data_IF_907055889360
#
_entry.id   IF_907055889360
#
_cell.length_a   1.000
_cell.length_b   1.000
_cell.length_c   1.000
_cell.angle_alpha   90.00
_cell.angle_beta   90.00
_cell.angle_gamma   90.00
#
_symmetry.space_group_name_H-M   'P 1'
#
loop_
_entity.id
_entity.type
_entity.pdbx_description
1 polymer ?
#
# COMPACT_ATOMS: atom_id res chain seq x y z
N UNK A 1 -9.80 30.57 -10.00
CA UNK A 1 -9.58 29.94 -10.90
C UNK A 1 -9.77 28.31 -10.66
N UNK A 2 -10.16 27.53 -11.77
CA UNK A 2 -10.27 26.10 -11.70
C UNK A 2 -8.84 25.87 -12.09
N UNK A 3 -8.64 24.38 -11.71
CA UNK A 3 -7.83 23.37 -12.28
C UNK A 3 -7.72 23.10 -13.46
N UNK A 4 -8.78 23.54 -14.82
CA UNK A 4 -8.37 23.43 -16.23
C UNK A 4 -8.42 24.44 -16.70
N UNK A 5 -7.60 24.21 -17.50
CA UNK A 5 -7.12 25.59 -18.50
C UNK A 5 -7.01 25.24 -19.99
N UNK A 6 -8.00 26.23 -21.06
CA UNK A 6 -7.79 26.57 -22.28
C UNK A 6 -6.51 26.82 -22.46
N UNK A 7 -5.74 26.11 -23.80
CA UNK A 7 -4.78 26.68 -24.21
C UNK A 7 -4.94 26.55 -25.98
N UNK A 8 -4.66 27.49 -26.34
CA UNK A 8 -4.84 27.83 -28.11
C UNK A 8 -3.10 27.76 -28.57
N UNK A 9 -3.49 26.89 -29.64
CA UNK A 9 -2.25 26.84 -30.68
C UNK A 9 -2.17 27.86 -32.22
N UNK A 10 -1.19 27.78 -32.72
CA UNK A 10 -1.02 28.21 -34.25
C UNK A 10 -1.48 26.67 -34.85
N UNK A 11 -1.99 26.36 -35.92
CA UNK A 11 -2.35 25.77 -36.49
C UNK A 11 -1.40 24.57 -36.59
N UNK A 12 -1.31 23.08 -36.95
CA UNK A 12 -0.55 22.47 -36.88
C UNK A 12 0.86 21.74 -35.86
N UNK A 13 0.33 22.93 -35.11
CA UNK A 13 1.32 22.59 -33.43
C UNK A 13 0.64 22.35 -32.24
N UNK A 14 -0.48 21.73 -32.49
CA UNK A 14 -1.23 20.90 -31.45
C UNK A 14 -0.93 19.83 -30.79
N UNK A 15 -0.28 20.16 -29.31
CA UNK A 15 0.74 19.34 -28.69
C UNK A 15 0.27 17.57 -28.37
N UNK A 16 0.51 16.87 -28.54
CA UNK A 16 0.11 15.50 -28.18
C UNK A 16 -0.17 15.33 -26.93
N UNK A 17 -1.39 14.17 -26.46
CA UNK A 17 -2.27 13.87 -24.96
C UNK A 17 -1.34 13.58 -24.32
N UNK A 18 -1.12 14.19 -22.98
CA UNK A 18 -0.37 13.58 -21.90
C UNK A 18 0.59 14.98 -22.14
N UNK A 19 1.33 15.49 -23.38
CA UNK A 19 2.06 16.43 -23.00
C UNK A 19 1.90 17.30 -22.01
N UNK A 20 3.28 17.29 -20.85
CA UNK A 20 3.51 19.12 -20.44
C UNK A 20 3.95 20.12 -21.05
N UNK A 21 2.46 21.37 -20.43
CA UNK A 21 3.09 22.33 -20.72
C UNK A 21 3.19 23.83 -19.65
N UNK A 22 4.65 24.51 -20.12
CA UNK A 22 4.68 25.05 -18.73
C UNK A 22 4.16 26.49 -18.88
N UNK A 23 3.82 27.35 -17.88
CA UNK A 23 3.11 29.11 -18.07
C UNK A 23 3.93 29.71 -16.67
N UNK A 24 4.82 30.64 -17.27
CA UNK A 24 5.34 31.55 -15.97
C UNK A 24 4.20 32.55 -15.67
N UNK A 25 4.37 32.07 -14.66
CA UNK A 25 3.01 33.07 -13.17
C UNK A 25 4.06 33.68 -11.99
N UNK A 26 4.49 35.27 -12.84
CA UNK A 26 4.97 35.23 -11.99
C UNK A 26 6.94 35.05 -11.94
N UNK A 27 7.00 34.75 -10.46
CA UNK A 27 8.69 33.83 -10.29
C UNK A 27 7.87 32.62 -10.39
N UNK A 28 6.85 32.16 -10.34
CA UNK A 28 6.72 30.69 -10.50
C UNK A 28 6.15 30.44 -12.24
N UNK A 29 6.53 28.61 -12.22
CA UNK A 29 6.21 28.01 -13.43
C UNK A 29 4.64 27.28 -12.83
N UNK A 30 3.87 26.77 -13.94
CA UNK A 30 2.85 26.36 -13.42
C UNK A 30 2.64 25.23 -14.66
N UNK A 31 2.81 24.05 -14.12
CA UNK A 31 3.18 22.96 -15.40
C UNK A 31 1.75 22.55 -15.38
N UNK A 32 1.28 21.92 -16.53
CA UNK A 32 -0.04 21.64 -16.97
C UNK A 32 -0.09 20.78 -18.20
N UNK A 33 -0.98 19.91 -18.09
CA UNK A 33 -0.79 18.37 -18.46
C UNK A 33 -2.17 18.49 -19.95
N UNK A 34 -1.96 17.95 -21.12
CA UNK A 34 -3.02 17.75 -22.35
C UNK A 34 -3.84 16.76 -22.04
N UNK A 35 -5.31 17.28 -21.41
CA UNK A 35 -5.99 16.18 -21.46
C UNK A 35 -6.85 15.46 -22.75
N UNK A 36 -7.57 16.90 -23.44
CA UNK A 36 -8.30 16.84 -24.24
C UNK A 36 -8.00 17.95 -25.59
N UNK A 37 -8.47 17.43 -27.21
CA UNK A 37 -8.69 18.15 -27.96
C UNK A 37 -9.91 18.68 -28.30
N UNK A 38 -10.21 20.04 -27.88
CA UNK A 38 -11.33 20.66 -28.03
C UNK A 38 -11.90 21.20 -29.31
N UNK A 39 -11.13 20.87 -30.11
CA UNK A 39 -11.34 22.24 -31.77
C UNK A 39 -10.77 23.38 -31.35
N UNK A 40 -10.92 23.88 -32.55
CA UNK A 40 -9.85 24.91 -32.85
C UNK A 40 -8.75 25.49 -32.68
N UNK A 41 -7.87 24.79 -32.47
CA UNK A 41 -6.57 24.40 -32.13
C UNK A 41 -6.19 24.81 -31.01
N UNK A 42 -7.62 24.07 -29.60
CA UNK A 42 -7.03 24.52 -28.47
C UNK A 42 -7.24 22.97 -27.63
N UNK A 43 -6.02 22.75 -27.06
CA UNK A 43 -5.89 21.82 -26.14
C UNK A 43 -6.42 22.49 -24.67
N UNK A 44 -7.76 21.68 -24.11
CA UNK A 44 -7.81 21.36 -22.81
C UNK A 44 -6.87 21.02 -21.45
N UNK A 45 -6.50 21.28 -21.15
CA UNK A 45 -5.45 21.10 -19.94
C UNK A 45 -5.63 21.00 -18.49
N UNK A 46 -4.96 19.92 -17.62
CA UNK A 46 -5.30 20.17 -16.06
C UNK A 46 -4.02 20.62 -15.53
N UNK A 47 -4.33 21.39 -14.62
CA UNK A 47 -3.28 22.06 -13.84
C UNK A 47 -2.53 20.91 -12.85
N UNK A 48 -1.24 21.21 -12.69
CA UNK A 48 -0.89 20.08 -11.00
C UNK A 48 -0.17 21.16 -10.43
N UNK A 49 -0.06 22.64 -10.50
CA UNK A 49 -0.04 23.37 -9.16
C UNK A 49 -1.44 24.47 -9.36
N UNK A 50 -1.65 25.24 -8.27
CA UNK A 50 -2.82 26.87 -8.22
C UNK A 50 -2.32 27.31 -9.66
N UNK A 51 -3.95 27.27 -9.87
CA UNK A 51 -3.81 28.49 -10.97
C UNK A 51 -3.80 30.23 -10.51
N UNK A 52 -3.69 30.55 -9.61
CA UNK A 52 -4.03 31.72 -9.24
C UNK A 52 -3.33 32.56 -9.58
N UNK A 53 -3.63 33.62 -9.85
CA UNK A 53 -2.19 34.64 -10.79
C UNK A 53 -2.34 34.56 -12.49
N UNK A 54 -2.64 33.43 -13.03
CA UNK A 54 -2.99 32.61 -14.20
C UNK A 54 -4.13 34.14 -14.69
N UNK A 55 -3.44 35.06 -16.00
CA UNK A 55 -4.16 35.28 -17.08
C UNK A 55 -4.39 35.18 -18.31
N UNK A 56 -5.49 35.50 -19.11
CA UNK A 56 -5.83 35.36 -20.45
C UNK A 56 -4.60 35.94 -20.95
N UNK A 57 -4.44 35.15 -22.12
CA UNK A 57 -3.78 35.92 -23.01
C UNK A 57 -2.18 35.41 -22.91
N UNK A 58 -1.48 34.86 -21.65
CA UNK A 58 -0.21 34.55 -21.48
C UNK A 58 0.34 33.68 -21.95
N UNK A 59 1.40 33.75 -22.27
CA UNK A 59 2.31 32.71 -23.42
C UNK A 59 2.26 31.20 -22.73
N UNK A 60 2.38 30.16 -23.34
CA UNK A 60 2.51 28.45 -22.84
C UNK A 60 3.46 27.64 -23.94
N UNK A 61 4.24 27.18 -22.96
CA UNK A 61 5.67 26.36 -23.84
C UNK A 61 4.78 24.88 -23.99
N UNK A 62 4.68 24.40 -24.87
CA UNK A 62 4.74 22.68 -24.83
C UNK A 62 6.52 22.17 -24.83
N UNK A 63 6.60 20.93 -23.78
CA UNK A 63 8.15 20.90 -23.41
C UNK A 63 8.04 19.60 -24.40
N UNK A 64 7.32 19.32 -25.19
CA UNK A 64 7.14 18.48 -26.59
C UNK A 64 7.29 16.81 -25.30
N UNK A 65 7.52 16.99 -24.65
CA UNK A 65 6.95 15.50 -23.61
C UNK A 65 6.53 15.27 -22.91
N UNK A 66 5.27 14.19 -21.93
CA UNK A 66 4.72 14.09 -20.75
C UNK A 66 5.53 14.50 -19.86
N UNK A 67 5.13 14.66 -18.76
CA UNK A 67 5.73 14.88 -16.97
C UNK A 67 6.44 13.74 -16.77
N UNK A 68 7.93 13.88 -16.53
CA UNK A 68 8.73 13.43 -15.93
C UNK A 68 9.18 13.52 -14.64
N UNK A 69 9.55 12.54 -14.10
CA UNK A 69 10.60 12.53 -12.86
C UNK A 69 11.49 11.82 -12.54
N UNK A 70 12.38 12.26 -11.80
CA UNK A 70 13.92 11.91 -11.14
C UNK A 70 13.74 10.35 -11.46
N UNK A 71 14.30 9.54 -11.33
CA UNK A 71 14.73 7.94 -10.66
C UNK A 71 16.04 7.72 -10.61
N UNK A 72 16.41 6.47 -9.99
CA UNK A 72 17.32 6.00 -9.92
C UNK A 72 17.91 6.00 -8.14
N UNK A 73 18.81 5.70 -7.88
CA UNK A 73 19.17 5.83 -6.36
C UNK A 73 19.45 7.12 -5.91
N UNK A 74 19.53 8.12 -6.35
CA UNK A 74 19.84 9.61 -5.80
C UNK A 74 18.44 10.44 -5.49
N UNK A 75 17.54 9.09 -6.17
CA UNK A 75 15.75 9.44 -5.09
C UNK A 75 15.69 9.04 -3.95
N UNK A 76 16.47 7.57 -3.20
CA UNK A 76 16.65 7.42 -2.13
C UNK A 76 16.85 8.27 -0.79
N UNK A 77 15.87 8.20 0.13
CA UNK A 77 15.46 9.10 1.44
C UNK A 77 15.51 10.54 1.08
N UNK A 78 14.46 10.58 -0.14
CA UNK A 78 14.56 12.23 -0.70
C UNK A 78 12.79 12.02 -1.17
N UNK A 79 12.05 13.21 -0.58
CA UNK A 79 11.16 13.55 -0.77
C UNK A 79 10.55 14.66 -2.26
N UNK A 80 9.65 13.68 -3.13
CA UNK A 80 9.55 14.60 -4.14
C UNK A 80 8.28 14.56 -4.13
N UNK A 81 7.49 15.99 -5.02
CA UNK A 81 6.29 15.98 -5.44
C UNK A 81 6.03 15.47 -6.74
N UNK A 82 4.47 15.58 -7.53
CA UNK A 82 4.05 15.06 -8.60
C UNK A 82 4.46 15.05 -10.34
N UNK A 83 5.82 16.48 -9.86
CA UNK A 83 6.46 16.94 -11.05
C UNK A 83 8.15 16.25 -10.76
N UNK A 84 8.14 15.78 -10.09
CA UNK A 84 9.77 15.23 -9.33
C UNK A 84 10.63 16.05 -8.52
N UNK A 85 9.95 17.90 -8.39
CA UNK A 85 10.99 18.10 -7.74
C UNK A 85 11.01 18.35 -6.26
N UNK A 86 12.46 18.35 -5.55
CA UNK A 86 12.26 18.29 -4.57
C UNK A 86 11.96 19.08 -2.94
N UNK A 87 10.83 18.32 -2.09
CA UNK A 87 10.30 18.99 -1.09
C UNK A 87 10.43 18.99 0.09
N UNK A 88 11.75 18.38 0.33
CA UNK A 88 12.05 18.02 2.16
C UNK A 88 13.52 19.14 1.69
N UNK A 89 13.58 19.85 1.18
CA UNK A 89 14.38 21.48 1.30
C UNK A 89 16.20 20.87 1.34
N UNK A 90 16.02 19.93 0.64
CA UNK A 90 17.44 19.63 0.20
C UNK A 90 17.89 19.70 -1.30
N UNK A 91 19.10 19.51 -1.96
CA UNK A 91 19.18 20.16 -2.91
C UNK A 91 19.03 18.82 -3.85
N UNK A 92 18.45 19.52 -5.13
CA UNK A 92 18.35 19.05 -6.35
C UNK A 92 19.07 17.58 -6.82
N UNK A 93 18.63 16.35 -7.07
CA UNK A 93 19.37 15.25 -7.40
C UNK A 93 20.17 15.85 -9.27
N UNK A 94 21.63 15.75 -8.82
CA UNK A 94 22.13 15.78 -9.85
C UNK A 94 22.67 14.91 -10.83
N UNK A 95 22.58 14.40 -11.98
CA UNK A 95 22.52 13.78 -13.28
C UNK A 95 22.15 12.73 -12.55
N UNK A 96 20.75 12.58 -12.17
CA UNK A 96 19.57 11.35 -12.60
C UNK A 96 18.75 11.68 -13.84
N UNK A 97 18.87 10.54 -14.16
CA UNK A 97 18.02 10.32 -15.20
C UNK A 97 16.63 10.33 -14.74
N UNK A 98 15.31 11.05 -15.86
CA UNK A 98 13.88 11.07 -15.88
C UNK A 98 13.28 10.12 -16.83
N UNK A 99 12.15 9.60 -16.28
CA UNK A 99 11.61 8.88 -16.76
C UNK A 99 9.80 9.83 -17.07
N UNK A 100 9.12 9.55 -17.58
CA UNK A 100 7.63 9.77 -18.02
C UNK A 100 6.88 9.12 -17.35
N UNK A 101 6.07 9.87 -16.64
CA UNK A 101 5.16 8.99 -15.72
C UNK A 101 3.97 8.25 -16.66
N UNK A 102 3.44 8.88 -17.76
CA UNK A 102 2.39 8.14 -18.85
C UNK A 102 3.66 6.69 -19.81
N UNK A 103 3.53 5.67 -18.97
CA UNK A 103 4.47 4.61 -19.49
C UNK A 103 2.88 3.31 -19.92
N UNK A 104 3.62 3.00 -20.96
CA UNK A 104 2.73 1.43 -20.48
C UNK A 104 2.48 0.06 -19.73
N UNK A 105 1.73 -0.84 -19.56
CA UNK A 105 2.36 -1.77 -18.83
C UNK A 105 3.11 -2.53 -19.76
N UNK A 106 4.29 -3.72 -18.80
CA UNK A 106 5.19 -4.70 -19.38
C UNK A 106 4.16 -5.46 -20.11
N UNK A 107 5.23 -5.69 -21.37
CA UNK A 107 4.82 -6.83 -22.36
C UNK A 107 4.30 -7.48 -22.12
N UNK A 108 3.27 -9.06 -22.44
CA UNK A 108 3.17 -10.34 -21.81
C UNK A 108 4.20 -11.02 -22.04
N UNK A 109 5.41 -11.39 -22.69
CA UNK A 109 6.59 -11.55 -23.06
C UNK A 109 7.47 -11.35 -22.05
N UNK A 110 7.33 -10.23 -21.32
CA UNK A 110 8.12 -9.73 -20.00
C UNK A 110 7.47 -10.12 -19.16
N UNK A 111 6.05 -10.57 -18.61
CA UNK A 111 5.75 -10.93 -17.37
C UNK A 111 6.37 -12.24 -17.05
N UNK A 112 6.77 -12.34 -15.56
CA UNK A 112 7.07 -13.65 -14.67
C UNK A 112 5.50 -14.96 -15.00
N UNK A 113 6.30 -15.81 -15.25
CA UNK A 113 4.61 -17.04 -14.96
C UNK A 113 4.63 -17.93 -13.76
N UNK A 114 5.45 -17.15 -12.66
CA UNK A 114 5.17 -17.99 -11.55
C UNK A 114 4.81 -17.14 -10.21
N UNK A 115 3.92 -18.15 -10.01
CA UNK A 115 3.32 -16.99 -8.50
C UNK A 115 4.47 -17.90 -7.24
N UNK A 116 4.85 -16.66 -7.00
CA UNK A 116 6.19 -17.21 -5.67
C UNK A 116 5.40 -15.83 -3.86
N UNK A 117 6.09 -16.72 -3.29
CA UNK A 117 5.21 -15.70 -2.06
C UNK A 117 6.52 -14.49 -1.92
N UNK A 118 5.95 -13.78 -1.28
CA UNK A 118 6.74 -12.49 -0.64
C UNK A 118 6.56 -12.50 0.98
N UNK A 119 7.75 -13.35 1.46
CA UNK A 119 7.31 -13.37 2.64
C UNK A 119 7.74 -11.98 3.26
N UNK A 120 7.09 -11.68 4.19
CA UNK A 120 7.15 -10.60 5.09
C UNK A 120 7.74 -10.67 6.34
N UNK A 121 7.67 -12.09 6.69
CA UNK A 121 8.83 -12.12 8.45
C UNK A 121 7.38 -11.43 9.42
N UNK A 122 6.06 -11.34 8.82
CA UNK A 122 4.91 -11.10 10.07
C UNK A 122 4.17 -12.45 9.67
N UNK A 123 4.00 -13.02 11.26
CA UNK A 123 3.28 -14.20 11.48
C UNK A 123 2.36 -14.26 10.63
N UNK A 124 1.24 -13.12 11.15
CA UNK A 124 -0.10 -13.52 10.99
C UNK A 124 -0.36 -13.13 9.43
N UNK A 125 0.28 -11.89 8.84
CA UNK A 125 0.01 -12.19 7.15
C UNK A 125 0.80 -13.40 6.53
N UNK A 126 1.80 -13.72 6.64
CA UNK A 126 2.76 -14.40 6.27
C UNK A 126 1.66 -15.74 6.06
N UNK A 127 1.06 -16.78 7.54
CA UNK A 127 -0.19 -17.59 7.16
C UNK A 127 -1.15 -17.21 7.02
N UNK A 128 -1.52 -16.38 7.31
CA UNK A 128 -3.28 -16.07 6.70
C UNK A 128 -3.51 -15.59 5.19
N UNK A 129 -2.51 -14.51 5.15
CA UNK A 129 -3.25 -13.26 4.07
C UNK A 129 -1.65 -13.13 3.44
N UNK A 130 -1.13 -14.51 2.84
CA UNK A 130 0.45 -14.24 1.96
C UNK A 130 0.41 -13.35 1.00
N UNK A 131 1.13 -12.56 1.12
CA UNK A 131 1.37 -11.50 -0.15
C UNK A 131 2.24 -12.34 -1.53
N UNK A 132 1.79 -11.90 -2.71
CA UNK A 132 2.12 -12.86 -4.06
C UNK A 132 3.49 -11.84 -4.09
N UNK A 133 4.72 -11.95 -4.99
CA UNK A 133 5.59 -11.24 -5.34
C UNK A 133 4.75 -10.57 -6.69
N UNK A 134 4.88 -9.13 -6.70
CA UNK A 134 4.31 -8.70 -7.99
C UNK A 134 2.97 -8.46 -7.62
N UNK A 135 2.38 -8.56 -6.55
CA UNK A 135 1.09 -9.02 -6.16
C UNK A 135 0.75 -7.13 -5.76
N UNK A 136 -1.07 -7.00 -5.81
CA UNK A 136 -1.88 -5.99 -5.06
C UNK A 136 -2.46 -6.41 -3.74
N UNK A 137 -1.54 -6.04 -3.07
CA UNK A 137 -2.26 -5.83 -1.53
C UNK A 137 -3.17 -4.71 -0.75
N UNK A 138 -4.68 -4.72 -0.80
CA UNK A 138 -5.06 -3.80 -0.01
C UNK A 138 -4.99 -3.96 1.45
N UNK A 139 -4.80 -2.56 1.62
CA UNK A 139 -4.47 -2.72 3.02
C UNK A 139 -5.77 -1.98 3.51
N UNK A 140 -6.82 -2.72 4.57
CA UNK A 140 -7.94 -1.65 5.39
C UNK A 140 -7.55 -1.48 6.71
N UNK A 141 -8.15 -0.73 7.28
CA UNK A 141 -8.10 -0.35 8.66
C UNK A 141 -8.58 1.21 8.84
N UNK A 142 -9.01 1.30 9.83
CA UNK A 142 -9.85 2.92 10.37
C UNK A 142 -8.58 3.39 10.98
N UNK A 143 -8.60 4.72 11.66
CA UNK A 143 -7.58 5.24 12.12
C UNK A 143 -7.48 4.92 13.49
N UNK A 144 -5.52 4.91 13.92
CA UNK A 144 -5.01 4.16 15.57
C UNK A 144 -5.00 2.68 15.58
N UNK A 145 -4.92 1.70 14.15
CA UNK A 145 -4.62 0.37 14.66
C UNK A 145 -3.52 0.04 14.11
N UNK A 146 -2.31 1.04 14.04
CA UNK A 146 -0.98 0.58 13.13
C UNK A 146 -1.03 0.01 12.49
N UNK A 147 -1.47 1.30 11.38
CA UNK A 147 -1.25 1.00 9.74
C UNK A 147 0.11 1.46 9.45
N UNK A 148 0.32 2.86 9.69
CA UNK A 148 1.57 3.32 9.53
C UNK A 148 3.10 2.12 10.06
N UNK A 149 3.03 2.16 11.04
CA UNK A 149 3.46 0.73 12.07
C UNK A 149 3.88 -0.56 11.23
N UNK A 150 2.75 -0.99 11.01
CA UNK A 150 2.78 -2.05 9.91
C UNK A 150 3.65 -1.99 8.60
N UNK A 151 3.41 -0.78 7.96
CA UNK A 151 3.73 0.21 6.19
C UNK A 151 5.50 0.02 6.81
N UNK A 152 6.00 0.56 7.98
CA UNK A 152 7.61 0.62 8.23
C UNK A 152 7.82 -0.33 8.68
N UNK A 153 7.60 -1.17 9.46
CA UNK A 153 7.87 -2.53 9.51
C UNK A 153 8.25 -3.53 8.14
N UNK A 154 7.46 -3.58 7.27
CA UNK A 154 7.48 -3.92 6.12
C UNK A 154 8.58 -3.53 5.21
N UNK A 155 8.51 -2.03 5.24
CA UNK A 155 9.84 -1.62 4.67
C UNK A 155 11.23 -1.85 5.24
N UNK A 156 11.58 -2.17 6.76
CA UNK A 156 11.62 -2.42 7.42
C UNK A 156 12.94 -3.91 7.18
N UNK A 157 11.56 -4.65 6.61
CA UNK A 157 12.41 -6.17 6.97
C UNK A 157 12.44 -6.90 4.87
N UNK A 158 11.94 -5.95 4.05
CA UNK A 158 12.44 -6.01 2.69
C UNK A 158 13.86 -5.49 3.09
N UNK A 159 14.12 -4.56 3.14
CA UNK A 159 15.16 -3.44 3.48
C UNK A 159 16.50 -4.60 4.00
N UNK A 160 15.97 -5.09 5.26
CA UNK A 160 17.02 -5.70 6.39
C UNK A 160 16.91 -7.38 5.24
N UNK A 161 16.15 -8.12 4.62
CA UNK A 161 16.23 -9.41 4.65
C UNK A 161 16.28 -9.78 2.80
N UNK A 162 15.80 -8.41 2.01
CA UNK A 162 15.80 -8.83 0.89
C UNK A 162 16.74 -7.64 -0.59
N UNK A 163 17.30 -7.14 0.68
CA UNK A 163 17.86 -6.19 0.17
C UNK A 163 17.72 -5.09 -0.68
N UNK A 164 15.86 -4.95 -0.80
CA UNK A 164 15.07 -4.38 -1.42
C UNK A 164 14.94 -2.87 -1.09
N UNK A 165 14.03 -2.24 -2.14
CA UNK A 165 13.91 -0.71 -2.22
C UNK A 165 12.80 -0.62 -1.65
N UNK A 166 11.60 0.58 -1.55
CA UNK A 166 10.84 0.83 -1.39
C UNK A 166 10.07 2.07 -2.18
N UNK A 167 9.50 2.36 -2.75
CA UNK A 167 8.60 3.42 -2.72
C UNK A 167 7.25 4.03 -2.14
N UNK A 168 7.31 5.33 -1.48
CA UNK A 168 5.74 5.54 -0.70
C UNK A 168 5.50 6.57 -1.30
N UNK A 169 4.45 6.15 -1.97
CA UNK A 169 3.32 7.61 -2.58
C UNK A 169 1.97 7.60 -1.84
N UNK A 170 2.11 8.94 -1.43
CA UNK A 170 1.44 9.69 -0.73
C UNK A 170 0.01 10.42 -1.50
N UNK A 171 -0.98 9.90 -1.72
CA UNK A 171 -2.07 10.63 -2.39
C UNK A 171 -3.32 10.86 -2.00
N UNK A 172 -3.36 12.32 -2.17
CA UNK A 172 -4.28 13.17 -1.33
C UNK A 172 -4.21 13.19 0.54
N UNK A 173 -2.75 12.60 0.53
CA UNK A 173 -2.90 12.31 2.11
C UNK A 173 -2.78 14.37 2.83
N UNK A 174 -3.03 14.42 4.60
CA UNK A 174 -2.88 15.26 5.24
C UNK A 174 -1.21 15.54 5.23
N UNK A 175 -0.64 16.67 4.88
CA UNK A 175 0.97 17.53 5.13
C UNK A 175 1.26 17.11 6.41
N UNK A 176 0.52 16.58 7.37
CA UNK A 176 0.94 17.01 8.85
C UNK A 176 1.52 15.10 8.64
N UNK A 177 0.27 14.37 8.04
CA UNK A 177 0.67 12.68 8.74
C UNK A 177 1.81 12.53 7.41
N UNK A 178 1.75 12.62 6.46
CA UNK A 178 3.45 13.08 5.41
C UNK A 178 4.31 13.36 6.33
N UNK A 179 4.18 14.21 6.61
CA UNK A 179 5.59 14.69 7.25
C UNK A 179 5.99 13.83 8.79
N UNK A 180 4.97 13.56 9.64
CA UNK A 180 4.75 12.68 10.48
C UNK A 180 5.74 11.45 10.32
N UNK A 181 5.29 10.86 9.34
CA UNK A 181 5.82 9.06 8.64
C UNK A 181 7.91 10.07 7.90
N UNK A 182 7.52 10.89 6.99
CA UNK A 182 9.11 10.94 7.21
C UNK A 182 10.09 10.86 8.69
N UNK A 183 9.33 11.45 9.15
CA UNK A 183 9.99 11.89 10.40
C UNK A 183 10.51 10.08 10.93
N UNK A 184 8.96 9.37 10.97
CA UNK A 184 9.16 8.38 11.64
C UNK A 184 10.62 7.25 10.85
N UNK A 185 9.96 6.93 9.70
CA UNK A 185 11.29 6.32 8.54
C UNK A 185 12.20 6.99 9.08
N UNK A 186 12.95 8.59 9.12
CA UNK A 186 14.13 8.93 9.35
C UNK A 186 14.68 8.12 10.94
N UNK A 187 13.85 8.35 11.96
CA UNK A 187 14.34 7.52 13.22
C UNK A 187 14.44 6.21 13.44
N UNK A 188 13.78 5.46 12.37
CA UNK A 188 13.76 4.06 12.22
C UNK A 188 14.92 3.53 11.49
N UNK A 189 15.63 4.81 10.88
CA UNK A 189 16.65 3.96 9.63
C UNK A 189 16.30 3.71 8.37
N UNK A 190 14.81 3.22 8.24
CA UNK A 190 14.12 3.28 6.87
C UNK A 190 14.74 3.71 5.84
N UNK A 191 14.50 5.13 5.94
CA UNK A 191 14.06 6.42 4.79
C UNK A 191 15.18 6.12 3.69
N UNK A 192 16.40 5.81 4.64
CA UNK A 192 17.42 5.66 3.28
C UNK A 192 17.18 4.21 2.04
N UNK A 193 16.44 3.50 2.58
CA UNK A 193 15.88 2.33 1.19
C UNK A 193 14.80 3.06 0.55
N UNK A 194 13.78 4.34 0.75
CA UNK A 194 13.03 4.64 0.33
C UNK A 194 12.75 6.02 -0.57
N UNK A 195 12.33 6.52 -1.76
CA UNK A 195 11.78 7.02 -1.94
C UNK A 195 10.31 7.38 -2.09
N UNK A 196 10.12 8.77 -1.59
CA UNK A 196 8.60 9.39 -1.22
C UNK A 196 8.33 10.43 -2.47
N UNK A 197 6.98 10.08 -2.64
CA UNK A 197 6.57 10.75 -3.54
C UNK A 197 4.88 11.71 -3.37
N UNK A 198 4.78 12.65 -3.06
CA UNK A 198 3.62 12.93 -2.46
C UNK A 198 2.66 14.08 -3.31
N UNK A 199 1.45 13.84 -3.28
CA UNK A 199 0.74 14.60 -3.69
C UNK A 199 -0.37 14.78 -2.42
N UNK A 200 -0.23 15.69 -1.68
CA UNK A 200 -1.17 16.59 -0.88
C UNK A 200 -2.43 16.77 -0.76
N UNK A 201 -3.54 16.95 0.17
CA UNK A 201 -4.76 17.21 0.49
C UNK A 201 -5.09 18.44 0.00
N UNK A 202 -3.74 19.19 0.10
CA UNK A 202 -4.28 20.93 -0.62
C UNK A 202 -4.23 21.03 -1.74
N UNK A 203 -3.75 19.94 -2.70
CA UNK A 203 -3.05 20.37 -3.69
C UNK A 203 -4.07 19.92 -4.96
N UNK A 204 -3.93 20.63 -6.27
CA UNK A 204 -4.86 20.53 -7.45
C UNK A 204 -5.37 18.83 -7.52
N UNK A 205 -6.69 18.78 -8.30
CA UNK A 205 -7.18 17.47 -8.43
C UNK A 205 -5.86 16.33 -9.58
N UNK A 206 -5.34 17.38 -10.23
CA UNK A 206 -4.52 16.64 -11.21
C UNK A 206 -2.98 16.73 -10.77
N UNK A 207 -2.88 16.87 -9.69
CA UNK A 207 -1.25 16.58 -9.04
C UNK A 207 -1.99 15.43 -7.93
N UNK A 208 -3.21 15.48 -7.79
CA UNK A 208 -3.28 13.77 -6.77
C UNK A 208 -3.72 13.39 -7.45
N UNK A 209 -4.43 13.30 -9.09
CA UNK A 209 -4.47 12.20 -10.09
C UNK A 209 -3.23 11.32 -10.66
N UNK A 210 -2.01 12.65 -10.62
CA UNK A 210 -0.75 12.00 -11.22
C UNK A 210 0.13 11.55 -10.09
N UNK A 211 0.17 11.45 -8.87
CA UNK A 211 1.64 11.84 -8.09
C UNK A 211 1.33 9.83 -8.04
N UNK A 212 0.43 9.17 -8.05
CA UNK A 212 0.20 7.76 -7.98
C UNK A 212 1.20 7.32 -8.99
N UNK A 213 1.24 7.85 -10.38
CA UNK A 213 1.93 7.78 -11.27
C UNK A 213 3.34 7.76 -11.50
N UNK A 214 3.87 9.19 -10.75
CA UNK A 214 4.82 9.61 -10.19
C UNK A 214 5.79 8.53 -9.46
N UNK A 215 5.59 7.94 -8.17
CA UNK A 215 5.68 6.95 -7.59
C UNK A 215 5.97 5.63 -8.19
N UNK A 216 4.90 5.15 -9.35
CA UNK A 216 5.06 3.83 -9.94
C UNK A 216 6.15 4.04 -10.66
N UNK A 217 6.20 5.28 -11.37
CA UNK A 217 7.59 4.96 -12.33
C UNK A 217 8.85 5.59 -11.69
N UNK A 218 9.46 5.81 -10.50
CA UNK A 218 10.02 5.53 -9.52
C UNK A 218 10.53 3.88 -9.18
N UNK A 219 9.25 3.29 -8.64
CA UNK A 219 9.58 2.04 -8.96
C UNK A 219 10.06 1.26 -10.29
N UNK A 220 9.50 1.31 -11.22
CA UNK A 220 9.64 0.72 -12.69
C UNK A 220 10.88 0.99 -12.49
N UNK A 221 11.40 2.00 -12.74
CA UNK A 221 13.21 2.02 -12.82
C UNK A 221 14.13 1.68 -11.57
N UNK A 222 13.64 0.75 -10.58
CA UNK A 222 14.10 -0.24 -10.24
C UNK A 222 13.61 -1.83 -10.53
N UNK A 223 12.55 -1.96 -10.81
CA UNK A 223 12.44 -3.01 -11.09
C UNK A 223 12.73 -3.26 -12.73
N UNK A 224 12.63 -2.78 -13.59
CA UNK A 224 13.42 -2.58 -15.03
C UNK A 224 14.39 -2.57 -15.31
N UNK A 225 15.59 -1.81 -14.54
CA UNK A 225 17.00 -0.91 -14.94
C UNK A 225 17.50 -1.77 -14.03
N UNK A 226 17.10 -1.87 -12.36
CA UNK A 226 18.14 -2.74 -11.67
C UNK A 226 18.26 -4.04 -11.68
N UNK A 227 16.55 -4.53 -11.99
CA UNK A 227 16.37 -6.03 -11.82
C UNK A 227 15.53 -6.15 -9.60
N UNK A 228 15.22 -4.82 -9.66
CA UNK A 228 15.05 -4.98 -8.00
C UNK A 228 13.57 -5.47 -7.63
N UNK A 229 13.72 -6.30 -6.64
CA UNK A 229 12.24 -6.68 -5.99
C UNK A 229 11.88 -4.98 -4.67
N UNK A 230 11.08 -4.14 -5.72
CA UNK A 230 10.22 -3.46 -4.97
C UNK A 230 8.93 -3.26 -4.25
N UNK A 231 8.98 -2.36 -3.48
CA UNK A 231 7.49 -2.67 -2.34
C UNK A 231 7.10 -1.27 -2.62
N UNK A 232 6.00 -1.12 -3.25
CA UNK A 232 4.98 0.07 -3.67
C UNK A 232 3.91 0.39 -2.71
N UNK A 233 4.17 1.59 -1.75
CA UNK A 233 3.40 1.79 -1.13
C UNK A 233 2.09 2.68 -1.63
N UNK A 234 1.03 2.67 -1.58
CA UNK A 234 -0.23 4.14 -2.09
C UNK A 234 -1.00 4.20 -1.04
N UNK A 235 -1.09 5.41 -0.58
CA UNK A 235 -1.56 6.04 0.40
C UNK A 235 -2.50 7.25 -0.22
N UNK A 236 -3.71 7.33 -0.14
CA UNK A 236 -4.43 6.19 -0.61
C UNK A 236 -5.28 6.15 -1.55
N UNK A 237 -5.29 4.87 -2.20
CA UNK A 237 -5.70 4.10 -3.58
C UNK A 237 -6.87 5.20 -3.92
N UNK A 238 -7.96 5.45 -3.15
CA UNK A 238 -9.55 5.97 -3.02
C UNK A 238 -9.30 7.15 -3.76
N UNK A 239 -8.19 8.06 -3.23
CA UNK A 239 -7.95 10.06 -3.28
C UNK A 239 -7.52 9.55 -5.25
N UNK A 240 -6.56 8.86 -6.00
CA UNK A 240 -6.75 9.26 -7.04
C UNK A 240 -7.81 8.76 -7.54
N UNK A 241 -8.77 8.22 -7.36
CA UNK A 241 -10.18 7.57 -7.64
C UNK A 241 -10.92 9.17 -7.30
N UNK A 242 -10.25 9.88 -6.71
CA UNK A 242 -11.62 11.03 -6.11
C UNK A 242 -11.33 12.26 -6.77
N UNK A 243 -10.11 12.41 -7.11
CA UNK A 243 -9.00 13.38 -7.97
C UNK A 243 -9.69 13.23 -9.49
N UNK A 244 -9.36 11.96 -9.75
CA UNK A 244 -10.21 11.70 -11.21
C UNK A 244 -11.58 12.05 -11.44
N UNK A 245 -12.30 11.82 -10.62
CA UNK A 245 -13.92 12.54 -10.58
C UNK A 245 -14.12 13.88 -10.06
N UNK A 246 -13.10 14.31 -10.06
CA UNK A 246 -13.46 16.05 -9.58
C UNK A 246 -12.63 16.82 -11.61
N UNK A 247 -11.48 15.90 -11.99
CA UNK A 247 -11.35 16.45 -13.07
C UNK A 247 -11.86 16.13 -14.08
N UNK A 248 -12.23 15.09 -14.26
CA UNK A 248 -13.63 14.64 -15.26
C UNK A 248 -14.60 15.24 -15.10
N UNK A 249 -15.25 15.68 -14.08
CA UNK A 249 -16.70 16.61 -13.96
C UNK A 249 -16.03 18.16 -14.60
N UNK A 250 -14.71 18.54 -14.23
CA UNK A 250 -14.18 19.60 -14.93
C UNK A 250 -14.05 19.62 -16.58
N UNK A 251 -13.97 18.50 -17.11
CA UNK A 251 -13.31 18.33 -18.28
C UNK A 251 -15.04 18.03 -19.07
N UNK A 252 -16.05 18.31 -18.10
CA UNK A 252 -17.36 18.12 -18.75
C UNK A 252 -17.87 16.45 -19.69
N UNK A 253 -17.23 15.93 -18.57
CA UNK A 253 -17.64 14.80 -18.87
C UNK A 253 -18.76 14.10 -18.37
N UNK A 254 -19.79 13.79 -18.83
CA UNK A 254 -20.71 13.27 -18.40
C UNK A 254 -20.53 12.16 -17.39
N UNK A 255 -21.06 12.13 -16.01
CA UNK A 255 -20.52 11.37 -14.58
C UNK A 255 -21.32 9.80 -15.00
N UNK A 256 -20.96 8.89 -14.33
CA UNK A 256 -21.27 7.36 -14.11
C UNK A 256 -21.94 7.29 -12.73
N UNK A 257 -22.42 6.10 -12.32
CA UNK A 257 -22.91 6.10 -11.17
C UNK A 257 -22.37 6.73 -10.45
N UNK A 258 -22.97 7.54 -8.91
CA UNK A 258 -22.63 7.99 -7.87
C UNK A 258 -22.10 8.89 -8.18
N UNK A 259 -21.52 9.68 -9.37
CA UNK A 259 -20.86 11.23 -9.45
C UNK A 259 -19.03 10.58 -10.43
N UNK A 260 -19.09 9.11 -10.44
CA UNK A 260 -18.27 8.67 -10.70
C UNK A 260 -17.59 9.18 -12.74
N UNK A 261 -16.02 8.93 -12.59
CA UNK A 261 -15.71 9.28 -14.10
C UNK A 261 -16.33 7.95 -14.93
N UNK A 262 -16.10 8.02 -15.90
CA UNK A 262 -17.04 7.17 -16.87
C UNK A 262 -15.85 6.19 -17.15
N UNK A 263 -15.00 6.72 -16.79
CA UNK A 263 -13.33 6.15 -17.63
C UNK A 263 -12.68 5.58 -15.98
N UNK A 264 -13.16 5.41 -14.73
CA UNK A 264 -12.84 5.16 -13.67
C UNK A 264 -12.21 3.54 -13.54
N UNK A 265 -12.62 2.55 -14.54
CA UNK A 265 -11.90 1.46 -14.40
C UNK A 265 -10.98 1.36 -15.57
N UNK A 266 -11.29 1.89 -16.59
CA UNK A 266 -9.85 2.49 -17.52
C UNK A 266 -8.71 2.87 -16.78
N UNK A 267 -8.99 3.79 -15.97
CA UNK A 267 -7.61 4.86 -15.43
C UNK A 267 -6.75 3.96 -14.19
N UNK A 268 -8.14 3.37 -13.47
CA UNK A 268 -7.65 1.96 -12.05
C UNK A 268 -6.66 0.95 -13.21
N UNK A 269 -7.45 0.84 -14.59
CA UNK A 269 -6.55 -0.75 -14.83
C UNK A 269 -5.22 -0.08 -15.06
N UNK A 270 -5.16 1.13 -15.98
CA UNK A 270 -4.07 1.70 -16.68
C UNK A 270 -2.75 1.43 -15.24
N UNK A 271 -3.09 2.11 -14.48
CA UNK A 271 -1.76 2.03 -12.94
C UNK A 271 -1.76 0.95 -12.35
N UNK A 272 -2.82 -0.06 -12.58
CA UNK A 272 -2.71 -1.18 -11.85
C UNK A 272 -2.08 -2.46 -12.43
N UNK A 273 -1.91 -2.54 -14.05
CA UNK A 273 -1.36 -3.37 -14.61
C UNK A 273 -0.34 -2.87 -15.15
N UNK A 274 0.43 -2.21 -14.66
CA UNK A 274 1.65 -1.64 -15.12
C UNK A 274 2.25 -2.06 -13.08
N UNK A 275 2.14 -2.34 -12.02
CA UNK A 275 2.20 -2.71 -11.02
C UNK A 275 2.56 -5.13 -10.94
N UNK A 276 3.78 -5.17 -11.41
CA UNK A 276 3.36 -6.57 -11.66
C UNK A 276 5.09 -7.26 -11.77
N UNK A 277 5.32 -8.59 -11.55
CA UNK A 277 6.46 -8.99 -11.45
C UNK A 277 6.85 -9.43 -13.24
N UNK A 278 8.07 -9.05 -13.57
CA UNK A 278 8.46 -9.14 -14.68
C UNK A 278 10.24 -10.47 -14.69
N UNK A 279 10.86 -11.05 -15.63
CA UNK A 279 11.57 -11.83 -15.65
C UNK A 279 12.74 -11.11 -15.11
N UNK A 280 12.51 -9.75 -14.70
CA UNK A 280 14.11 -9.21 -15.03
C UNK A 280 13.62 -8.59 -12.95
N UNK A 281 12.10 -8.08 -12.59
CA UNK A 281 12.03 -7.74 -10.91
C UNK A 281 10.76 -7.58 -10.77
N UNK A 282 10.33 -7.39 -10.08
CA UNK A 282 9.27 -7.16 -9.26
C UNK A 282 8.49 -5.88 -7.98
N UNK A 283 7.52 -5.43 -8.82
CA UNK A 283 7.06 -4.26 -8.04
C UNK A 283 5.17 -5.08 -7.29
N UNK A 284 5.67 -5.24 -6.00
CA UNK A 284 4.86 -5.98 -4.89
C UNK A 284 4.02 -4.21 -4.32
N UNK A 285 2.90 -4.07 -4.66
CA UNK A 285 2.44 -3.03 -3.96
C UNK A 285 0.92 -3.33 -2.44
N UNK A 286 1.39 -2.30 -2.36
CA UNK A 286 0.58 -2.49 -0.92
C UNK A 286 -0.38 -1.06 -1.02
N UNK A 287 -1.99 -1.15 -0.85
CA UNK A 287 -2.86 0.23 -1.16
C UNK A 287 -3.44 0.11 -0.25
N UNK A 288 -3.45 1.54 0.70
CA UNK A 288 -4.36 1.84 1.42
C UNK A 288 -5.99 2.12 0.69
N UNK A 289 -6.64 1.30 0.85
CA UNK A 289 -8.03 1.29 0.64
C UNK A 289 -9.22 2.18 2.11
N UNK A 290 -9.38 3.30 1.16
CA UNK A 290 -10.50 3.99 1.87
C UNK A 290 -12.12 3.46 1.36
N UNK A 291 -13.10 3.12 2.19
CA UNK A 291 -13.98 2.49 2.18
C UNK A 291 -15.26 3.59 2.38
N UNK A 292 -15.76 4.53 1.43
CA UNK A 292 -16.87 5.66 1.97
C UNK A 292 -18.01 4.88 2.75
N UNK A 293 -18.33 5.69 3.58
CA UNK A 293 -19.57 4.82 4.16
C UNK A 293 -19.59 3.34 4.74
N UNK A 294 -18.32 2.46 4.42
CA UNK A 294 -18.07 1.03 4.37
C UNK A 294 -18.79 0.72 3.95
N UNK A 295 -19.23 1.19 2.70
CA UNK A 295 -19.94 0.40 1.56
C UNK A 295 -18.74 -0.21 0.65
N UNK A 296 -18.82 -1.71 0.72
CA UNK A 296 -18.14 -2.22 -0.35
C UNK A 296 -18.53 -2.27 -1.94
N UNK A 297 -19.94 -1.59 -2.59
CA UNK A 297 -20.49 -2.23 -3.29
C UNK A 297 -20.43 -0.38 -4.20
N UNK A 298 -19.74 0.79 -3.31
CA UNK A 298 -19.14 1.75 -3.97
C UNK A 298 -18.50 1.70 -5.08
N UNK A 299 -18.54 2.10 -6.39
CA UNK A 299 -17.44 1.88 -7.62
C UNK A 299 -16.17 2.12 -7.13
N UNK A 300 -15.44 2.79 -6.46
CA UNK A 300 -14.53 3.10 -6.53
C UNK A 300 -13.98 1.99 -5.68
N UNK A 301 -14.36 1.61 -3.96
CA UNK A 301 -13.05 0.48 -3.93
C UNK A 301 -14.18 -1.27 -4.62
N UNK A 302 -14.97 -1.01 -5.19
CA UNK A 302 -15.51 -2.08 -6.09
C UNK A 302 -14.45 -2.78 -7.42
N UNK A 303 -14.02 -1.40 -7.95
CA UNK A 303 -12.74 -1.65 -8.68
C UNK A 303 -11.55 -1.63 -8.62
N UNK A 304 -10.85 -1.43 -7.23
CA UNK A 304 -9.93 -1.63 -6.85
C UNK A 304 -9.95 -3.30 -6.27
N UNK A 305 -10.95 -3.26 -5.95
CA UNK A 305 -10.80 -4.77 -5.20
C UNK A 305 -10.54 -5.85 -6.26
N UNK A 306 -11.33 -5.36 -7.90
CA UNK A 306 -10.94 -5.97 -8.52
C UNK A 306 -9.96 -6.47 -9.10
N UNK A 307 -8.52 -5.75 -8.70
CA UNK A 307 -7.34 -5.51 -9.07
C UNK A 307 -6.34 -6.27 -7.91
N UNK A 308 -6.94 -6.48 -6.67
CA UNK A 308 -6.61 -7.19 -5.45
C UNK A 308 -5.82 -8.71 -5.21
N UNK A 309 -4.66 -9.20 -5.07
CA UNK A 309 -4.10 -10.44 -4.94
C UNK A 309 -4.66 -10.45 -3.26
N UNK A 310 -4.46 -9.76 -2.18
CA UNK A 310 -4.23 -9.99 -0.96
C UNK A 310 -5.17 -8.85 -0.31
N UNK A 311 -6.31 -9.34 0.75
CA UNK A 311 -6.26 -8.29 1.74
C UNK A 311 -6.20 -8.25 3.63
N UNK A 312 -5.74 -7.38 3.25
CA UNK A 312 -5.14 -7.43 4.94
C UNK A 312 -5.68 -6.29 5.79
N UNK A 313 -6.97 -6.73 7.02
CA UNK A 313 -7.98 -6.02 7.54
C UNK A 313 -7.36 -5.93 8.91
N UNK A 314 -6.89 -4.58 8.83
CA UNK A 314 -6.40 -3.92 9.98
C UNK A 314 -7.85 -3.72 11.34
N UNK A 315 -8.07 -4.53 12.60
CA UNK A 315 -9.49 -4.57 12.91
C UNK A 315 -8.79 -3.74 14.49
N UNK A 316 -10.00 -3.03 14.93
CA UNK A 316 -10.47 -2.02 16.10
C UNK A 316 -10.19 -2.76 17.19
N UNK A 317 -11.39 -3.93 17.13
CA UNK A 317 -11.23 -4.95 18.59
C UNK A 317 -10.13 -5.39 18.65
N UNK A 318 -9.61 -5.69 18.07
CA UNK A 318 -8.16 -6.57 18.13
C UNK A 318 -6.84 -5.75 18.67
N UNK A 319 -6.80 -4.54 18.10
CA UNK A 319 -6.16 -3.83 18.58
C UNK A 319 -6.96 -3.31 20.30
N UNK A 320 -7.62 -3.43 20.38
CA UNK A 320 -8.31 -2.89 21.50
C UNK A 320 -7.89 -4.48 23.21
N UNK A 321 -7.78 -5.07 22.31
CA UNK A 321 -6.99 -6.26 22.87
C UNK A 321 -5.91 -6.79 23.51
N UNK A 322 -4.86 -5.20 22.78
CA UNK A 322 -3.05 -4.98 22.75
C UNK A 322 -2.87 -6.38 21.69
N UNK A 323 -3.39 -6.68 20.84
CA UNK A 323 -2.54 -7.64 20.06
C UNK A 323 -2.77 -6.98 19.34
N UNK A 324 -0.71 -7.06 18.50
CA UNK A 324 -0.10 -6.15 17.47
C UNK A 324 0.41 -7.19 16.64
N UNK A 325 0.72 -7.16 15.08
CA UNK A 325 -0.43 -6.43 14.40
C UNK A 325 -1.61 -6.49 14.60
N UNK A 326 -2.62 -5.44 14.68
CA UNK A 326 -3.94 -5.65 14.48
C UNK A 326 -4.78 -6.34 13.16
N UNK A 327 -3.75 -7.25 12.90
CA UNK A 327 -4.67 -8.08 11.51
C UNK A 327 -5.67 -8.92 12.15
N UNK A 328 -6.58 -8.60 11.23
CA UNK A 328 -8.08 -9.62 11.55
C UNK A 328 -7.60 -10.86 10.42
N UNK A 329 -7.50 -11.72 11.33
CA UNK A 329 -7.47 -13.44 10.52
C UNK A 329 -8.52 -14.12 9.70
N UNK A 330 -9.67 -13.47 9.98
CA UNK A 330 -10.99 -13.75 9.60
C UNK A 330 -11.29 -13.02 8.81
N UNK A 331 -11.09 -11.37 8.48
CA UNK A 331 -11.69 -10.71 7.61
C UNK A 331 -10.66 -10.54 6.63
N UNK A 332 -9.40 -10.84 6.86
CA UNK A 332 -8.11 -10.89 5.88
C UNK A 332 -7.81 -12.23 4.78
N UNK A 333 -7.78 -12.15 3.89
CA UNK A 333 -7.43 -12.99 2.54
C UNK A 333 -6.44 -12.93 1.19
N UNK A 334 -6.08 -13.98 0.97
CA UNK A 334 -4.89 -14.10 -0.01
C UNK A 334 -5.79 -15.17 -1.23
N UNK A 335 -5.56 -14.73 -2.29
CA UNK A 335 -5.47 -15.92 -3.68
C UNK A 335 -4.64 -16.64 -3.74
N UNK A 336 -3.01 -16.67 -3.31
CA UNK A 336 -2.18 -17.30 -3.47
C UNK A 336 -2.57 -18.14 -2.63
N UNK A 337 -3.27 -18.02 -1.29
CA UNK A 337 -3.58 -19.24 -0.24
C UNK A 337 -4.45 -20.68 -0.24
N UNK A 338 -3.44 -21.45 -1.72
CA UNK A 338 -3.99 -22.42 -2.32
C UNK A 338 -3.17 -23.54 -1.95
N UNK A 339 -3.64 -25.02 -2.22
CA UNK A 339 -2.19 -25.88 -1.82
C UNK A 339 -1.19 -26.17 -2.83
N UNK A 340 -1.42 -25.88 -4.05
CA UNK A 340 -0.66 -25.59 -5.14
C UNK A 340 0.48 -24.39 -5.38
N UNK A 341 0.75 -23.37 -4.57
CA UNK A 341 1.24 -22.80 -4.73
C UNK A 341 2.11 -22.44 -2.72
N UNK A 342 1.29 -22.23 -1.80
CA UNK A 342 1.89 -22.10 -0.48
C UNK A 342 2.00 -23.71 0.06
N UNK A 343 1.64 -24.65 -0.56
CA UNK A 343 1.71 -26.32 0.25
C UNK A 343 0.83 -26.94 1.21
N UNK A 344 0.80 -28.08 1.14
CA UNK A 344 -0.29 -28.78 1.90
C UNK A 344 -0.58 -28.18 3.53
N UNK A 345 1.07 -28.11 4.06
CA UNK A 345 1.34 -27.94 5.20
C UNK A 345 0.36 -26.56 5.50
N UNK A 346 1.31 -25.62 4.91
CA UNK A 346 0.81 -24.47 5.26
C UNK A 346 -0.51 -23.88 4.90
N UNK A 347 -1.44 -24.57 4.08
CA UNK A 347 -2.63 -24.55 3.74
C UNK A 347 -3.64 -24.87 5.02
N UNK A 348 -3.28 -26.17 5.17
CA UNK A 348 -4.21 -26.99 6.36
C UNK A 348 -4.04 -26.08 7.51
N UNK A 349 -2.90 -25.60 7.54
CA UNK A 349 -2.64 -24.90 9.00
C UNK A 349 -3.04 -24.22 9.16
N UNK A 350 -3.43 -22.88 8.05
CA UNK A 350 -3.80 -21.76 7.60
C UNK A 350 -5.24 -22.13 7.98
N UNK A 351 -5.73 -23.03 7.63
CA UNK A 351 -6.90 -23.31 7.82
C UNK A 351 -7.66 -23.64 9.05
N UNK A 352 -7.19 -24.68 10.04
CA UNK A 352 -7.38 -25.35 11.17
C UNK A 352 -7.38 -23.62 11.96
N UNK A 353 -6.24 -23.18 11.77
CA UNK A 353 -6.21 -21.56 12.33
C UNK A 353 -7.67 -20.82 12.82
N UNK A 354 -7.93 -20.46 11.04
CA UNK A 354 -9.03 -20.08 11.00
C UNK A 354 -10.50 -20.65 11.45
N UNK A 355 -10.97 -22.01 11.58
CA UNK A 355 -11.48 -22.68 11.71
C UNK A 355 -11.80 -22.31 13.68
N UNK A 356 -10.75 -22.61 13.59
CA UNK A 356 -10.49 -22.59 15.57
C UNK A 356 -10.67 -21.05 16.12
N UNK A 357 -10.32 -20.09 15.35
CA UNK A 357 -10.52 -18.72 15.15
C UNK A 357 -12.47 -18.44 15.51
N UNK A 358 -12.80 -18.89 14.37
CA UNK A 358 -14.06 -18.82 14.04
C UNK A 358 -15.20 -19.75 14.77
N UNK A 359 -14.47 -20.48 15.57
CA UNK A 359 -15.65 -21.24 16.75
C UNK A 359 -15.46 -21.07 17.95
N UNK A 360 -14.79 -20.08 18.06
CA UNK A 360 -14.15 -19.74 19.14
C UNK A 360 -15.49 -18.03 19.40
N UNK A 361 -15.12 -17.49 18.28
CA UNK A 361 -16.17 -16.61 18.05
C UNK A 361 -17.59 -16.79 18.52
N UNK A 362 -17.78 -17.88 17.80
CA UNK A 362 -19.58 -18.46 18.27
C UNK A 362 -19.31 -18.80 19.94
N UNK A 363 -18.73 -19.50 20.13
CA UNK A 363 -18.62 -19.39 21.87
C UNK A 363 -18.69 -18.30 22.33
N UNK A 364 -17.80 -17.34 22.24
CA UNK A 364 -17.57 -16.23 22.86
C UNK A 364 -19.02 -15.66 23.38
N UNK A 365 -19.88 -15.30 22.57
CA UNK A 365 -21.35 -15.38 23.15
C UNK A 365 -22.31 -15.97 24.27
N UNK A 366 -21.90 -17.16 23.75
CA UNK A 366 -22.34 -17.95 25.06
C UNK A 366 -21.62 -18.22 26.68
N UNK A 367 -19.94 -18.11 26.15
CA UNK A 367 -19.17 -18.03 27.64
C UNK A 367 -19.77 -16.63 27.93
N UNK A 368 -19.99 -15.31 27.44
CA UNK A 368 -20.58 -13.88 27.73
C UNK A 368 -21.66 -14.67 29.00
N UNK A 369 -22.62 -14.78 28.24
CA UNK A 369 -24.42 -15.85 29.24
C UNK A 369 -24.27 -16.08 30.07
N UNK A 370 -23.56 -17.46 29.66
CA UNK A 370 -23.74 -18.44 30.70
C UNK A 370 -22.44 -18.97 31.32
N UNK A 371 -21.08 -18.88 30.80
CA UNK A 371 -19.72 -18.69 31.52
C UNK A 371 -18.85 -19.62 31.07
N UNK A 372 -18.23 -19.87 31.04
CA UNK A 372 -17.28 -21.15 31.03
C UNK A 372 -17.50 -22.56 31.47
N UNK A 373 -18.20 -22.57 32.36
CA UNK A 373 -18.28 -24.25 32.94
C UNK A 373 -19.08 -24.57 32.42
N UNK A 374 -20.57 -24.12 31.60
CA UNK A 374 -21.63 -24.47 30.36
C UNK A 374 -20.92 -24.94 29.35
N UNK A 375 -19.82 -25.05 28.96
CA UNK A 375 -19.42 -25.67 27.35
C UNK A 375 -18.74 -27.14 27.82
N UNK A 376 -18.60 -27.71 26.63
CA UNK A 376 -18.22 -29.10 26.55
C UNK A 376 -16.72 -29.02 27.02
N UNK A 377 -16.30 -30.36 26.94
CA UNK A 377 -14.79 -30.14 27.65
C UNK A 377 -13.95 -30.09 26.44
N UNK A 378 -14.30 -30.46 25.07
CA UNK A 378 -13.50 -30.19 23.49
C UNK A 378 -13.83 -28.51 23.57
N UNK A 379 -14.92 -27.97 23.28
CA UNK A 379 -14.88 -26.83 23.79
C UNK A 379 -13.98 -25.58 24.49
N UNK A 380 -14.35 -26.04 25.98
CA UNK A 380 -13.54 -25.91 26.67
C UNK A 380 -11.60 -25.60 26.33
N UNK A 381 -11.42 -27.08 25.57
CA UNK A 381 -9.95 -26.64 25.31
C UNK A 381 -9.51 -26.23 23.75
N UNK A 382 -10.98 -26.17 22.96
CA UNK A 382 -10.53 -25.68 21.78
C UNK A 382 -10.71 -23.50 22.50
N UNK A 383 -11.44 -23.57 23.43
CA UNK A 383 -11.19 -21.82 23.65
C UNK A 383 -10.06 -21.61 24.02
N UNK A 384 -8.85 -22.28 25.20
CA UNK A 384 -7.90 -22.27 25.47
C UNK A 384 -6.55 -22.40 24.21
N UNK A 385 -6.91 -22.79 23.24
CA UNK A 385 -5.88 -23.01 22.11
C UNK A 385 -6.20 -21.84 21.69
N UNK A 386 -7.32 -21.27 20.89
CA UNK A 386 -7.91 -20.18 20.29
C UNK A 386 -7.55 -18.73 21.17
N UNK A 387 -7.29 -18.72 22.40
CA UNK A 387 -6.51 -17.62 23.08
C UNK A 387 -5.15 -17.68 22.86
N UNK A 388 -4.49 -18.66 22.82
CA UNK A 388 -3.15 -19.28 22.60
C UNK A 388 -3.30 -18.58 20.69
N UNK A 389 -3.56 -18.99 20.48
CA UNK A 389 -3.66 -18.63 19.01
C UNK A 389 -3.37 -17.30 18.27
N UNK A 390 -4.66 -16.65 19.02
CA UNK A 390 -4.72 -15.35 18.84
C UNK A 390 -3.58 -14.55 19.53
N UNK A 391 -2.64 -14.84 20.54
CA UNK A 391 -1.83 -13.90 21.51
C UNK A 391 -0.40 -14.48 20.25
N UNK A 392 -0.21 -15.93 20.25
CA UNK A 392 0.66 -16.29 19.09
C UNK A 392 0.70 -15.25 17.82
N UNK A 393 -0.65 -14.68 17.16
CA UNK A 393 -0.43 -14.04 15.86
C UNK A 393 0.09 -12.66 16.46
N UNK A 394 0.31 -12.09 17.54
CA UNK A 394 1.16 -10.89 17.44
C UNK A 394 2.56 -11.24 17.81
N UNK A 395 2.89 -9.52 17.37
CA UNK A 395 4.70 -10.26 16.97
C UNK A 395 4.97 -8.41 17.61
N UNK A 396 6.27 -8.76 18.23
CA UNK A 396 7.11 -7.49 18.16
C UNK A 396 7.72 -6.98 16.86
N UNK A 397 7.70 -5.49 16.63
CA UNK A 397 8.53 -4.81 15.43
C UNK A 397 9.70 -4.32 15.84
N UNK A 398 10.51 -3.95 14.84
CA UNK A 398 12.32 -3.72 14.84
C UNK A 398 11.30 -1.81 14.99
N UNK A 399 10.66 -1.49 14.43
CA UNK A 399 10.52 0.02 14.27
C UNK A 399 9.82 0.32 15.90
N UNK A 400 8.95 -0.55 16.35
CA UNK A 400 8.39 -0.02 17.26
C UNK A 400 8.98 -0.10 18.71
N UNK A 401 10.23 -0.70 18.69
CA UNK A 401 11.45 -1.38 19.73
C UNK A 401 11.83 0.13 20.69
N UNK A 402 11.77 1.09 20.06
CA UNK A 402 11.90 2.39 20.91
C UNK A 402 10.79 2.84 21.79
N UNK A 403 9.71 2.43 21.62
CA UNK A 403 8.47 2.54 22.17
C UNK A 403 8.12 1.82 22.98
N UNK A 404 7.50 0.37 22.68
CA UNK A 404 7.26 -0.63 23.43
C UNK A 404 8.05 -1.59 24.28
N UNK A 405 9.31 -1.01 24.18
CA UNK A 405 10.88 -1.71 24.72
C UNK A 405 10.96 -3.47 24.64
N UNK A 406 10.28 -3.88 23.47
CA UNK A 406 10.50 -5.49 22.91
C UNK A 406 11.06 -5.04 21.72
N UNK A 407 12.29 -6.37 21.86
CA UNK A 407 13.21 -6.20 20.40
C UNK A 407 12.26 -6.65 19.26
N UNK A 408 12.17 -6.25 18.21
CA UNK A 408 11.42 -6.61 17.03
C UNK A 408 12.24 -8.15 16.83
N UNK A 409 11.34 -8.50 15.95
CA UNK A 409 11.23 -10.10 15.57
C UNK A 409 11.09 -10.36 14.09
N UNK A 410 11.52 -10.80 13.65
CA UNK A 410 11.88 -11.18 12.04
C UNK A 410 11.17 -12.65 12.02
N UNK A 411 10.28 -13.13 11.81
CA UNK A 411 10.02 -14.87 11.84
C UNK A 411 9.79 -15.04 10.28
N UNK A 412 10.76 -16.38 9.92
CA UNK A 412 10.57 -17.20 9.10
C UNK A 412 9.22 -17.61 8.75
N UNK A 413 9.04 -18.07 7.60
CA UNK A 413 7.44 -18.35 7.32
C UNK A 413 7.24 -20.00 7.65
N UNK A 414 8.57 -20.76 7.52
CA UNK A 414 8.82 -22.06 8.20
C UNK A 414 8.67 -22.28 9.69
N UNK A 415 9.17 -21.45 10.73
CA UNK A 415 8.78 -21.27 11.78
C UNK A 415 7.54 -20.87 12.22
N UNK A 416 6.80 -19.72 11.46
CA UNK A 416 5.46 -19.51 11.40
C UNK A 416 4.27 -20.79 11.57
N UNK A 417 4.66 -21.69 10.33
CA UNK A 417 3.86 -23.17 10.33
C UNK A 417 4.42 -24.11 11.55
N UNK A 418 5.18 -24.11 11.73
CA UNK A 418 5.62 -25.24 12.88
C UNK A 418 5.28 -24.51 14.02
N UNK A 419 5.05 -23.28 14.53
CA UNK A 419 4.49 -22.84 15.92
C UNK A 419 3.01 -23.19 16.50
N UNK A 420 2.24 -22.20 14.82
CA UNK A 420 0.75 -22.50 15.03
C UNK A 420 0.43 -24.05 14.50
N UNK A 421 1.13 -24.98 14.13
CA UNK A 421 0.71 -26.56 13.92
C UNK A 421 0.74 -27.23 15.33
N UNK A 422 2.29 -26.46 16.03
CA UNK A 422 2.29 -27.06 17.53
C UNK A 422 1.03 -26.71 18.22
N UNK A 423 0.52 -25.46 18.47
CA UNK A 423 -0.44 -25.22 19.09
C UNK A 423 -1.36 -26.41 18.50
N UNK A 424 -2.24 -26.02 17.71
CA UNK A 424 -3.31 -26.75 17.35
C UNK A 424 -2.97 -28.09 17.92
N UNK A 425 -2.01 -28.97 17.32
CA UNK A 425 -1.52 -30.14 17.79
C UNK A 425 -1.46 -30.30 19.53
N UNK A 426 -1.51 -29.19 20.32
CA UNK A 426 -1.77 -29.69 21.71
C UNK A 426 -0.59 -29.93 22.46
N UNK A 427 0.46 -29.58 21.41
CA UNK A 427 2.27 -29.54 22.08
C UNK A 427 2.21 -28.86 23.42
N UNK A 428 1.11 -27.68 23.57
CA UNK A 428 1.59 -26.47 24.22
C UNK A 428 0.33 -26.07 25.26
N UNK A 429 -0.36 -27.36 24.98
CA UNK A 429 -1.59 -27.16 26.07
C UNK A 429 -1.53 -26.65 27.35
N UNK A 430 -0.22 -27.13 28.52
CA UNK A 430 -0.45 -27.03 29.80
C UNK A 430 0.93 -25.35 29.40
N UNK A 431 1.07 -24.57 29.04
CA UNK A 431 1.79 -23.55 29.36
C UNK A 431 0.73 -22.36 29.39
N UNK A 432 1.09 -21.52 29.79
CA UNK A 432 0.10 -20.42 30.08
C UNK A 432 0.06 -19.24 28.82
N UNK A 433 -1.41 -18.82 28.54
CA UNK A 433 -1.65 -18.02 27.09
C UNK A 433 -0.79 -16.92 27.17
N UNK A 434 -0.31 -16.27 28.41
CA UNK A 434 0.60 -15.38 28.47
C UNK A 434 1.89 -15.39 27.84
N UNK A 435 1.85 -16.17 27.66
CA UNK A 435 3.68 -17.06 27.10
C UNK A 435 3.90 -16.78 25.78
N UNK A 436 2.17 -16.64 25.07
CA UNK A 436 2.21 -16.49 23.38
C UNK A 436 2.53 -15.18 22.67
N UNK A 437 2.17 -14.35 24.17
CA UNK A 437 2.28 -12.75 23.50
C UNK A 437 3.24 -12.19 23.05
N UNK A 438 3.46 -11.50 22.31
CA UNK A 438 4.60 -10.56 21.90
C UNK A 438 5.83 -11.38 21.68
N UNK A 439 5.55 -12.53 20.97
CA UNK A 439 6.96 -13.98 20.91
C UNK A 439 7.09 -13.80 19.30
N UNK A 440 8.43 -14.10 18.87
CA UNK A 440 8.54 -14.64 17.71
C UNK A 440 8.14 -16.00 17.41
N UNK A 441 9.39 -16.98 17.57
CA UNK A 441 9.16 -18.49 17.33
C UNK A 441 8.20 -18.73 18.20
N UNK A 442 8.32 -20.49 18.23
CA UNK A 442 7.27 -21.24 19.79
C UNK A 442 8.02 -21.64 20.67
N UNK A 443 9.58 -21.37 19.99
CA UNK A 443 10.47 -21.90 21.15
C UNK A 443 10.68 -20.70 22.34
N UNK A 444 10.53 -19.61 21.76
CA UNK A 444 10.68 -18.22 22.52
C UNK A 444 9.15 -18.35 23.77
N UNK A 445 7.89 -18.71 22.99
CA UNK A 445 7.02 -19.03 24.03
C UNK A 445 7.08 -19.74 25.13
N UNK A 446 7.93 -20.68 24.78
CA UNK A 446 8.14 -21.76 25.67
C UNK A 446 9.43 -21.42 26.59
N UNK A 447 10.70 -20.66 25.69
CA UNK A 447 11.16 -20.34 27.13
C UNK A 447 10.59 -19.16 28.09
N UNK A 448 9.55 -18.45 27.54
CA UNK A 448 9.24 -17.43 28.20
C UNK A 448 8.24 -17.75 29.40
N UNK A 449 7.41 -19.35 29.06
CA UNK A 449 6.86 -19.98 30.40
C UNK A 449 7.70 -20.41 30.88
N UNK A 450 8.89 -20.67 30.92
CA UNK A 450 10.47 -20.97 31.86
C UNK A 450 10.40 -20.21 32.72
N UNK A 451 10.96 -19.06 32.32
CA UNK A 451 11.69 -18.01 33.19
C UNK A 451 9.98 -17.12 34.08
N UNK A 452 9.25 -17.58 33.55
CA UNK A 452 7.52 -16.57 34.23
C UNK A 452 7.10 -17.78 35.73
N UNK A 453 8.09 -18.79 35.56
CA UNK A 453 7.88 -20.08 37.55
C UNK A 453 9.54 -19.01 37.88
#
# INVERSE_FOLDING_TARGET
MGPVVDVRFEEGQLPAIYNALTVPIGERTLTVEVAQHIGDNTARCIAMASTDGLRRGEAVTDTGAPISVPVGRETLGRIFNVLGDVVDNGEEPKDCERWNIHRPAPEYSELATSAEIFETGIKVIDLICPYSKGGKIGLFGGAGVGKTVLIMELINNIAKQHGGISVFTGVGERTREGNDLYNEMKQSGVLKNTALVYGQMNEPPGARMRVGLSGLTVAEYFRDKEGQDVLLFIDNIFRFTQAGSEVSALLGRMPSAVGYQPTLANEMGALQERITSTKKGSITSIQAVYVPADDLTDPAPATTFAHLDATTVLARNIASQGIYPAVDPLESSSRILSPDIVGEEHYKVAKEVQRILQRYNELMDIIAIMGMDELSDDDKLLVQRARKIQRFLSQPFDVSEKFTGFQGKYVPISETIRGFREIIEGKHDSLPESAFLFVGTIDEAVEKAKGAK
#
